data_IF_542611321738
#
_entry.id   IF_542611321738
#
_cell.length_a   1.000
_cell.length_b   1.000
_cell.length_c   1.000
_cell.angle_alpha   90.00
_cell.angle_beta   90.00
_cell.angle_gamma   90.00
#
_symmetry.space_group_name_H-M   'P 1'
#
loop_
_entity.id
_entity.type
_entity.pdbx_description
1 polymer ?
#
# COMPACT_ATOMS: atom_id res chain seq x y z
N UNK A 1 1.10 -4.47 24.71
CA UNK A 1 1.63 -4.87 22.99
C UNK A 1 2.25 -6.28 23.17
N UNK A 2 2.01 -7.39 22.73
CA UNK A 2 2.30 -8.66 21.96
C UNK A 2 2.73 -8.30 20.70
N UNK A 3 4.75 -8.15 20.77
CA UNK A 3 4.96 -8.21 19.54
C UNK A 3 4.67 -9.60 18.57
N UNK A 4 4.00 -9.03 17.48
CA UNK A 4 3.85 -10.35 16.15
C UNK A 4 5.15 -10.35 16.37
N UNK A 5 5.49 -11.72 16.44
CA UNK A 5 6.88 -12.05 15.93
C UNK A 5 6.65 -12.21 14.29
N UNK A 6 7.70 -10.99 13.97
CA UNK A 6 7.99 -11.06 12.17
C UNK A 6 8.88 -12.25 11.76
N UNK A 7 9.01 -12.84 10.39
CA UNK A 7 10.22 -13.55 9.94
C UNK A 7 10.35 -13.09 8.96
N UNK A 8 11.01 -13.32 8.67
CA UNK A 8 11.32 -12.63 6.74
C UNK A 8 10.95 -13.63 5.67
N UNK A 9 10.41 -13.32 4.27
CA UNK A 9 10.54 -13.81 3.34
C UNK A 9 10.71 -15.63 3.46
N UNK A 10 12.08 -15.14 3.18
CA UNK A 10 13.21 -15.83 2.89
C UNK A 10 13.64 -16.67 3.88
N UNK A 11 12.83 -17.06 5.07
CA UNK A 11 12.35 -17.98 6.51
C UNK A 11 11.40 -18.44 6.20
N UNK A 12 10.46 -18.24 5.15
CA UNK A 12 9.34 -19.00 5.34
C UNK A 12 9.96 -20.60 4.72
N UNK A 13 8.50 -22.04 4.96
CA UNK A 13 9.16 -22.60 4.08
C UNK A 13 8.50 -22.75 2.46
N UNK A 14 8.90 -23.43 1.98
CA UNK A 14 9.23 -23.35 0.52
C UNK A 14 7.56 -22.70 -0.46
N UNK A 15 6.72 -23.88 0.26
CA UNK A 15 5.32 -23.72 -0.44
C UNK A 15 4.74 -22.30 0.14
N UNK A 16 4.74 -22.21 1.23
CA UNK A 16 4.05 -21.02 1.83
C UNK A 16 4.99 -19.60 1.12
N UNK A 17 6.05 -19.85 1.09
CA UNK A 17 6.92 -18.71 0.53
C UNK A 17 6.69 -18.48 -0.91
N UNK A 18 6.63 -19.52 -2.20
CA UNK A 18 6.06 -19.72 -3.42
C UNK A 18 4.41 -19.45 -3.27
N UNK A 19 4.01 -19.44 -2.60
CA UNK A 19 2.41 -18.94 -2.76
C UNK A 19 1.96 -17.45 -2.37
N UNK A 20 3.08 -16.97 -1.36
CA UNK A 20 3.20 -16.01 -1.20
C UNK A 20 3.45 -14.76 -2.38
N UNK A 21 4.83 -15.29 -2.86
CA UNK A 21 5.48 -14.14 -3.80
C UNK A 21 4.30 -14.43 -5.32
N UNK A 22 3.60 -15.90 -5.26
CA UNK A 22 2.86 -15.88 -6.88
C UNK A 22 1.82 -15.07 -6.00
N UNK A 23 0.61 -14.33 -5.18
CA UNK A 23 0.18 -14.30 -4.53
C UNK A 23 0.56 -12.25 -4.82
N UNK A 24 1.30 -12.11 -4.39
CA UNK A 24 1.79 -10.30 -4.33
C UNK A 24 2.25 -10.42 -5.87
N UNK A 25 2.28 -11.03 -6.48
CA UNK A 25 3.28 -10.86 -8.08
C UNK A 25 1.88 -10.63 -8.65
N UNK A 26 0.82 -11.40 -8.56
CA UNK A 26 -0.72 -11.38 -9.36
C UNK A 26 -0.86 -10.23 -8.88
N UNK A 27 -1.07 -9.64 -7.71
CA UNK A 27 -2.01 -7.70 -7.42
C UNK A 27 -1.08 -6.89 -8.02
N UNK A 28 0.64 -7.26 -8.03
CA UNK A 28 1.34 -6.00 -8.07
C UNK A 28 1.29 -5.85 -10.07
N UNK A 29 1.12 -7.19 -10.80
CA UNK A 29 1.12 -7.32 -12.09
C UNK A 29 -0.40 -6.77 -12.59
N UNK A 30 -1.15 -6.37 -11.63
CA UNK A 30 -2.00 -5.53 -12.07
C UNK A 30 -1.99 -4.56 -12.46
N UNK A 31 -3.09 -4.04 -13.96
CA UNK A 31 -2.71 -2.72 -14.71
C UNK A 31 -3.60 -1.64 -13.20
N UNK A 32 -4.27 -1.54 -12.77
CA UNK A 32 -4.72 -0.94 -11.77
C UNK A 32 -3.70 -0.87 -10.45
N UNK A 33 -2.83 -1.59 -10.58
CA UNK A 33 -1.68 -1.72 -9.06
C UNK A 33 -0.42 -1.13 -9.61
N UNK A 34 -0.14 -1.39 -11.07
CA UNK A 34 0.98 -0.61 -11.68
C UNK A 34 0.63 0.93 -11.82
N UNK A 35 -0.45 1.29 -11.83
CA UNK A 35 -1.10 2.90 -12.28
C UNK A 35 -1.48 3.52 -11.08
N UNK A 36 -1.64 3.34 -9.80
CA UNK A 36 -1.73 3.08 -8.74
C UNK A 36 0.05 3.78 -8.41
N UNK A 37 1.01 2.74 -8.18
CA UNK A 37 2.09 2.99 -7.60
C UNK A 37 2.58 3.94 -8.72
N UNK A 38 2.41 4.25 -9.98
CA UNK A 38 3.17 4.74 -11.06
C UNK A 38 2.92 6.36 -10.62
N UNK A 39 1.72 6.37 -9.84
CA UNK A 39 1.24 7.81 -9.74
C UNK A 39 1.74 8.48 -8.10
N UNK A 40 2.36 7.28 -7.44
CA UNK A 40 3.08 7.22 -5.83
C UNK A 40 4.31 7.97 -6.54
N UNK A 41 4.81 7.15 -7.53
CA UNK A 41 6.46 7.63 -8.16
C UNK A 41 5.68 9.33 -8.92
N UNK A 42 4.76 9.55 -9.26
CA UNK A 42 4.69 10.56 -10.16
C UNK A 42 4.92 11.90 -9.08
N UNK A 43 4.42 11.57 -7.35
CA UNK A 43 3.75 12.09 -6.75
C UNK A 43 3.00 13.25 -6.28
N UNK A 44 1.98 13.07 -7.64
CA UNK A 44 0.70 13.22 -7.52
C UNK A 44 -0.71 11.70 -8.05
N UNK A 45 -1.76 12.26 -7.72
CA UNK A 45 -3.06 11.40 -8.36
C UNK A 45 -3.15 11.63 -9.85
N UNK A 46 -3.47 10.75 -10.65
CA UNK A 46 -4.52 11.18 -11.60
C UNK A 46 -5.88 12.07 -11.34
N UNK A 47 -6.62 12.70 -12.02
CA UNK A 47 -8.13 13.22 -12.35
C UNK A 47 -8.98 12.51 -11.94
N UNK A 48 -9.14 10.71 -12.14
CA UNK A 48 -9.77 9.75 -11.69
C UNK A 48 -9.83 9.02 -10.71
N UNK A 49 -8.47 8.92 -9.99
CA UNK A 49 -8.28 8.83 -8.60
C UNK A 49 -7.72 9.14 -7.90
N UNK A 50 -8.01 11.01 -8.32
CA UNK A 50 -8.18 11.93 -6.70
C UNK A 50 -9.49 11.78 -6.14
N UNK A 51 -9.61 13.09 -4.96
CA UNK A 51 -11.12 12.80 -4.81
C UNK A 51 -11.85 13.88 -5.18
N UNK A 52 -11.20 14.57 -6.56
CA UNK A 52 -12.02 15.84 -7.12
C UNK A 52 -11.47 17.31 -6.76
N UNK A 53 -11.28 17.11 -5.43
CA UNK A 53 -11.25 18.44 -4.85
C UNK A 53 -9.61 19.35 -4.66
N UNK A 54 -8.77 18.37 -5.33
CA UNK A 54 -7.41 18.07 -5.16
C UNK A 54 -7.21 19.03 -6.85
N UNK A 55 -7.68 18.93 -7.88
CA UNK A 55 -6.96 19.94 -8.80
C UNK A 55 -7.75 20.80 -9.07
N UNK A 56 -8.96 21.33 -8.57
CA UNK A 56 -9.58 22.39 -8.33
C UNK A 56 -8.63 23.93 -7.33
N UNK A 57 -7.71 22.74 -6.97
CA UNK A 57 -7.15 24.11 -5.27
C UNK A 57 -5.75 24.06 -6.15
N UNK A 58 -5.22 23.28 -6.70
CA UNK A 58 -3.68 23.21 -7.23
C UNK A 58 -3.67 23.83 -8.91
N UNK A 59 -4.99 24.32 -9.49
CA UNK A 59 -4.53 24.83 -10.49
C UNK A 59 -4.12 23.83 -11.47
N UNK A 60 -3.92 22.79 -11.73
CA UNK A 60 -2.83 21.67 -12.59
C UNK A 60 -3.63 21.52 -13.66
N UNK A 61 -3.05 21.11 -14.75
CA UNK A 61 -3.21 20.36 -16.28
C UNK A 61 -3.67 18.87 -15.66
N UNK A 62 -4.93 18.53 -15.86
CA UNK A 62 -5.54 17.53 -16.53
C UNK A 62 -4.55 16.66 -17.37
N UNK A 63 -4.47 15.43 -16.26
CA UNK A 63 -3.35 14.34 -16.97
C UNK A 63 -4.52 12.95 -16.20
N UNK A 64 -4.95 12.21 -17.75
CA UNK A 64 -5.32 10.99 -16.95
C UNK A 64 -4.70 9.79 -17.14
N UNK A 65 -3.32 9.79 -17.43
CA UNK A 65 -2.22 8.55 -16.84
C UNK A 65 -1.10 9.21 -16.53
N UNK A 66 -0.31 8.31 -15.62
CA UNK A 66 0.57 8.85 -15.12
C UNK A 66 1.93 8.88 -16.22
N UNK A 67 3.09 9.15 -15.56
CA UNK A 67 4.18 8.90 -16.67
C UNK A 67 4.86 7.67 -16.94
N UNK A 68 4.97 7.61 -18.45
CA UNK A 68 5.81 6.25 -18.66
C UNK A 68 7.03 6.11 -17.27
N UNK A 69 8.30 7.19 -17.40
CA UNK A 69 9.54 7.13 -16.71
C UNK A 69 9.25 6.18 -15.56
N UNK A 70 7.82 6.73 -14.92
CA UNK A 70 7.62 6.26 -13.48
C UNK A 70 6.71 5.04 -13.85
N UNK A 71 6.26 4.41 -14.70
CA UNK A 71 5.67 2.93 -15.15
C UNK A 71 6.76 1.98 -14.89
N UNK A 72 8.22 2.66 -15.32
CA UNK A 72 9.81 1.75 -15.40
C UNK A 72 9.98 1.92 -14.35
N UNK A 73 9.91 2.88 -13.50
CA UNK A 73 10.72 2.90 -12.43
C UNK A 73 9.90 1.83 -11.29
N UNK A 74 8.54 2.01 -11.42
CA UNK A 74 7.45 0.75 -10.60
C UNK A 74 8.40 -0.40 -10.91
N UNK A 75 8.52 -1.10 -12.27
CA UNK A 75 8.59 -2.13 -12.63
C UNK A 75 10.09 -3.01 -12.09
N UNK A 76 11.15 -2.02 -12.08
CA UNK A 76 12.25 -1.81 -11.42
C UNK A 76 12.34 -1.90 -10.00
N UNK A 77 11.32 -1.13 -9.27
CA UNK A 77 11.32 -0.84 -7.62
C UNK A 77 11.34 -2.35 -6.93
N UNK A 78 12.07 -3.23 -5.97
CA UNK A 78 12.19 -3.91 -5.07
C UNK A 78 12.26 -3.99 -3.93
N UNK A 79 11.71 -4.43 -3.17
CA UNK A 79 11.19 -4.65 -1.78
C UNK A 79 11.83 -5.35 -0.29
N UNK A 80 11.69 -5.88 0.49
CA UNK A 80 11.73 -6.15 1.50
C UNK A 80 10.80 -6.83 2.27
N UNK A 81 10.03 -7.96 2.21
CA UNK A 81 8.53 -8.25 3.12
C UNK A 81 9.12 -8.76 4.05
N UNK A 82 8.25 -8.44 5.04
CA UNK A 82 8.22 -9.12 6.85
C UNK A 82 7.18 -9.64 7.08
N UNK A 83 7.05 -10.95 7.24
CA UNK A 83 5.48 -11.78 7.62
C UNK A 83 5.54 -12.29 8.59
N UNK A 84 4.14 -12.46 9.59
CA UNK A 84 3.90 -12.59 10.46
C UNK A 84 4.00 -14.30 10.79
N UNK A 85 5.09 -14.54 11.92
CA UNK A 85 4.89 -16.26 12.61
C UNK A 85 3.60 -17.40 11.73
N UNK A 86 2.46 -16.50 12.30
CA UNK A 86 0.68 -17.20 12.19
C UNK A 86 0.71 -17.40 10.69
N UNK A 87 1.05 -17.24 9.65
CA UNK A 87 1.33 -17.38 8.08
C UNK A 87 2.31 -18.76 8.49
N UNK A 88 3.22 -18.87 8.46
CA UNK A 88 4.09 -20.26 8.60
C UNK A 88 3.49 -21.34 9.17
N UNK A 89 2.59 -21.32 10.45
CA UNK A 89 1.85 -22.04 11.05
C UNK A 89 0.36 -22.68 10.36
N UNK A 90 0.34 -21.78 9.47
CA UNK A 90 -1.00 -22.96 8.68
C UNK A 90 -0.65 -24.02 7.83
N UNK A 91 -1.75 -24.15 7.44
CA UNK A 91 -1.81 -25.39 6.85
C UNK A 91 -2.49 -25.16 5.22
N UNK A 92 -1.42 -25.05 4.71
CA UNK A 92 -1.62 -24.94 3.11
C UNK A 92 -3.03 -25.24 2.31
N UNK A 93 -3.64 -24.65 1.58
CA UNK A 93 -5.34 -24.72 1.48
C UNK A 93 -6.18 -24.87 2.13
N UNK A 94 -6.04 -24.31 3.55
CA UNK A 94 -6.89 -24.16 4.53
C UNK A 94 -7.71 -22.99 4.42
N UNK A 95 -8.75 -23.01 5.41
CA UNK A 95 -9.23 -21.20 5.38
C UNK A 95 -8.49 -20.44 5.88
N UNK A 96 -7.49 -20.30 7.32
CA UNK A 96 -6.65 -19.61 7.70
C UNK A 96 -5.63 -19.38 7.03
N UNK A 97 -5.05 -20.37 6.35
CA UNK A 97 -3.78 -20.42 5.11
C UNK A 97 -4.48 -18.95 4.52
N UNK A 98 -5.78 -19.51 3.72
CA UNK A 98 -6.12 -18.23 2.63
C UNK A 98 -6.74 -16.97 3.07
N UNK A 99 -6.66 -16.53 4.21
CA UNK A 99 -6.62 -15.60 5.07
C UNK A 99 -5.64 -14.39 5.55
N UNK A 100 -5.25 -15.49 6.01
CA UNK A 100 -3.20 -15.44 6.47
C UNK A 100 -2.54 -14.72 5.19
N UNK A 101 -2.62 -15.46 3.91
CA UNK A 101 -1.82 -14.77 3.12
C UNK A 101 -2.34 -13.56 2.30
N UNK A 102 -3.93 -13.54 2.90
CA UNK A 102 -4.71 -12.30 1.94
C UNK A 102 -4.15 -11.13 2.80
N UNK A 103 -3.97 -11.30 4.28
CA UNK A 103 -3.38 -10.41 5.23
C UNK A 103 -2.17 -9.80 5.10
N UNK A 104 -1.11 -11.05 4.53
CA UNK A 104 -0.12 -10.76 4.03
C UNK A 104 0.41 -9.92 2.68
N UNK A 105 -0.44 -10.09 2.01
CA UNK A 105 -0.52 -9.55 0.44
C UNK A 105 -0.85 -7.76 0.80
N UNK A 106 -1.69 -7.67 1.29
CA UNK A 106 -2.15 -6.23 1.74
C UNK A 106 -1.48 -5.44 2.44
N UNK A 107 -0.47 -6.02 3.83
CA UNK A 107 0.04 -5.28 4.39
C UNK A 107 1.41 -5.31 3.70
N UNK A 108 1.83 -6.21 3.24
CA UNK A 108 3.26 -5.74 2.25
C UNK A 108 2.89 -5.05 0.98
N UNK A 109 2.05 -4.99 0.20
CA UNK A 109 1.27 -4.42 -0.87
C UNK A 109 1.27 -2.77 -0.25
N UNK A 110 1.11 -2.29 1.13
CA UNK A 110 1.09 -1.56 1.81
C UNK A 110 2.09 -0.63 1.96
N UNK A 111 3.02 -1.79 2.84
CA UNK A 111 4.38 -1.51 3.21
C UNK A 111 5.18 -0.72 2.01
N UNK A 112 5.16 -1.79 0.86
CA UNK A 112 5.37 -1.52 -0.57
C UNK A 112 5.33 0.24 -1.28
N UNK A 113 3.92 0.54 -1.16
CA UNK A 113 3.92 2.21 -1.35
C UNK A 113 4.33 2.68 -0.48
N UNK A 114 4.22 2.62 0.99
CA UNK A 114 5.15 3.78 1.72
C UNK A 114 6.60 3.15 1.62
N UNK A 115 7.12 2.40 1.74
CA UNK A 115 8.68 2.68 1.73
C UNK A 115 8.99 3.35 -0.45
N UNK A 116 8.10 2.60 -1.06
CA UNK A 116 7.88 3.59 -2.22
C UNK A 116 8.11 5.30 -2.40
N UNK A 117 7.23 5.41 -1.34
CA UNK A 117 6.51 7.15 -1.46
C UNK A 117 8.01 7.34 -0.67
N UNK A 118 8.76 7.10 0.23
CA UNK A 118 9.66 7.56 1.32
C UNK A 118 10.59 7.54 0.29
N UNK A 119 11.29 6.83 -0.62
CA UNK A 119 12.49 7.12 -1.35
C UNK A 119 12.40 8.02 -2.13
N UNK A 120 11.16 8.80 -2.75
CA UNK A 120 11.24 9.66 -3.47
C UNK A 120 11.40 11.20 -2.40
N UNK A 121 10.77 10.90 -1.08
CA UNK A 121 10.84 12.08 -0.46
C UNK A 121 12.43 12.56 0.11
N UNK A 122 13.18 11.19 0.04
CA UNK A 122 14.62 11.28 0.47
C UNK A 122 15.64 12.04 -0.33
N UNK A 123 14.78 12.13 -1.77
CA UNK A 123 15.57 12.95 -2.62
C UNK A 123 14.91 14.25 -2.76
N UNK A 124 15.21 15.51 -1.91
CA UNK A 124 14.73 16.82 -2.41
C UNK A 124 14.84 16.84 -3.77
N UNK A 125 15.63 16.74 -4.58
CA UNK A 125 15.58 17.56 -5.54
C UNK A 125 14.68 16.64 -6.78
N UNK A 126 14.22 15.53 -6.32
CA UNK A 126 13.39 14.76 -7.31
C UNK A 126 11.96 15.21 -7.22
N UNK A 127 11.72 15.59 -5.71
CA UNK A 127 10.41 16.07 -4.88
C UNK A 127 9.71 17.94 -5.54
N UNK A 128 11.30 18.73 -5.72
CA UNK A 128 11.34 20.24 -5.50
C UNK A 128 11.27 20.42 -7.33
N UNK A 129 11.33 19.23 -8.30
CA UNK A 129 10.90 19.35 -9.72
C UNK A 129 9.43 19.11 -9.82
N UNK A 130 8.20 18.54 -8.94
CA UNK A 130 7.05 17.79 -9.12
C UNK A 130 6.56 19.01 -8.59
N UNK A 131 6.35 20.00 -7.83
CA UNK A 131 5.87 21.07 -6.93
C UNK A 131 4.11 21.02 -7.32
N UNK A 132 3.28 20.77 -6.56
CA UNK A 132 2.21 21.30 -6.33
C UNK A 132 1.83 21.49 -4.68
N UNK A 133 2.08 22.12 -3.50
CA UNK A 133 2.08 21.79 -2.18
C UNK A 133 0.90 21.84 -1.75
N UNK A 134 0.71 20.00 -0.67
CA UNK A 134 -0.36 19.94 -0.55
C UNK A 134 -0.82 21.16 0.94
N UNK A 135 -2.18 21.22 1.10
CA UNK A 135 -2.72 22.89 2.13
C UNK A 135 -2.14 22.02 3.64
N UNK A 136 -2.39 23.22 4.39
CA UNK A 136 -1.72 23.13 5.84
C UNK A 136 -2.39 22.21 6.45
N UNK A 137 -3.41 21.12 6.09
CA UNK A 137 -4.43 19.69 6.81
C UNK A 137 -3.65 18.84 5.91
N UNK A 138 -3.43 18.46 4.87
CA UNK A 138 -3.13 17.32 4.37
C UNK A 138 -1.34 17.49 4.38
N UNK A 139 -0.97 16.52 4.47
CA UNK A 139 0.83 15.94 4.50
C UNK A 139 1.06 15.50 2.84
N UNK A 140 0.15 15.13 2.57
CA UNK A 140 0.47 14.83 1.00
C UNK A 140 -0.97 14.70 0.18
N UNK A 141 -0.64 14.76 -1.00
CA UNK A 141 -1.74 14.60 -2.10
C UNK A 141 -2.53 13.01 -2.10
N UNK A 142 -2.21 12.40 -1.95
CA UNK A 142 -2.42 10.67 -1.44
C UNK A 142 -3.35 10.93 -0.04
N UNK A 143 -4.30 10.46 -0.44
CA UNK A 143 -4.89 10.58 0.75
C UNK A 143 -6.67 9.59 0.97
N UNK A 144 -7.09 9.24 1.87
CA UNK A 144 -8.26 8.91 2.24
C UNK A 144 -9.19 8.97 3.23
N UNK A 145 -10.05 9.98 3.03
CA UNK A 145 -10.36 10.97 3.71
C UNK A 145 -10.82 10.40 5.39
N UNK A 146 -11.07 9.19 5.69
CA UNK A 146 -11.09 8.73 6.63
C UNK A 146 -10.05 8.33 7.46
N UNK A 147 -8.86 8.20 7.01
CA UNK A 147 -7.40 7.53 7.30
C UNK A 147 -6.16 8.74 7.39
N UNK A 148 -6.31 10.35 7.65
CA UNK A 148 -5.88 11.11 7.74
C UNK A 148 -4.76 11.70 9.12
N UNK A 149 -5.10 11.24 9.80
CA UNK A 149 -4.63 10.83 11.42
C UNK A 149 -3.06 10.63 11.32
N UNK A 150 -2.42 11.04 10.40
CA UNK A 150 -0.66 10.24 10.07
C UNK A 150 0.26 10.02 11.39
N UNK A 151 -0.01 11.11 12.40
CA UNK A 151 0.44 11.18 13.58
C UNK A 151 0.10 9.97 14.45
N UNK A 152 -0.63 9.03 14.03
CA UNK A 152 -0.90 7.81 14.89
C UNK A 152 -0.64 6.20 14.90
N UNK A 153 0.22 6.52 13.07
CA UNK A 153 0.79 5.61 12.44
C UNK A 153 2.22 5.53 12.37
N UNK A 154 2.54 3.98 12.20
CA UNK A 154 4.53 3.93 12.15
C UNK A 154 5.24 4.60 11.48
N UNK A 155 4.67 5.05 10.23
CA UNK A 155 5.12 5.35 9.24
C UNK A 155 4.94 6.69 8.98
N UNK A 156 3.85 7.17 9.65
CA UNK A 156 3.43 8.60 8.92
C UNK A 156 2.42 8.89 8.13
N UNK A 157 3.25 9.94 7.07
CA UNK A 157 2.18 10.26 5.82
C UNK A 157 2.36 8.95 4.51
N UNK A 158 3.68 8.43 4.91
CA UNK A 158 3.65 6.86 3.97
C UNK A 158 2.66 6.35 4.06
N UNK A 159 1.78 6.01 5.82
CA UNK A 159 0.96 4.95 5.75
C UNK A 159 -0.44 5.28 5.22
N UNK A 160 -0.82 6.89 5.04
CA UNK A 160 -1.71 7.34 4.68
C UNK A 160 -1.78 7.15 3.09
N UNK A 161 -0.54 7.25 2.52
CA UNK A 161 -0.57 7.01 0.85
C UNK A 161 -0.68 5.41 0.82
N UNK A 162 -0.22 4.79 1.37
CA UNK A 162 -0.33 3.08 1.62
C UNK A 162 -2.27 2.68 1.65
N UNK A 163 -2.88 3.66 2.25
CA UNK A 163 -4.62 3.36 2.43
C UNK A 163 -5.19 3.71 1.20
N UNK A 164 -4.61 5.20 0.35
CA UNK A 164 -4.95 5.79 -0.41
C UNK A 164 -4.77 4.50 -1.64
N UNK A 165 -3.46 4.03 -2.04
CA UNK A 165 -3.27 2.73 -2.90
C UNK A 165 -3.92 1.74 -2.64
N UNK A 166 -4.67 1.47 -1.09
CA UNK A 166 -5.10 0.01 -0.92
C UNK A 166 -6.60 -0.06 -1.32
N UNK A 167 -7.06 1.55 -1.58
CA UNK A 167 -8.11 2.22 -2.27
C UNK A 167 -8.18 1.54 -3.58
N UNK A 168 -7.24 2.24 -4.13
CA UNK A 168 -7.12 1.76 -5.63
C UNK A 168 -6.80 0.32 -6.23
N UNK A 169 -6.75 -0.76 -5.47
CA UNK A 169 -6.34 -2.13 -5.74
C UNK A 169 -6.98 -3.03 -4.93
N UNK A 170 -7.53 -2.86 -4.17
CA UNK A 170 -8.67 -3.85 -2.96
C UNK A 170 -10.15 -2.83 -3.32
N UNK A 171 -10.63 -1.87 -3.56
CA UNK A 171 -11.41 -1.37 -3.83
C UNK A 171 -11.79 -0.90 -2.05
N UNK A 172 -10.80 -0.62 -1.58
CA UNK A 172 -11.07 -0.23 0.05
C UNK A 172 -9.74 -0.55 0.89
N UNK A 173 -9.77 0.13 2.29
CA UNK A 173 -8.85 -0.19 3.42
C UNK A 173 -8.79 -1.72 3.71
N UNK A 174 -8.00 -2.45 4.04
CA UNK A 174 -7.88 -4.07 4.40
C UNK A 174 -8.37 -3.95 5.78
N UNK A 175 -9.02 -4.32 6.38
CA UNK A 175 -8.60 -4.19 7.67
C UNK A 175 -9.33 -6.03 8.20
N UNK A 176 -8.29 -6.22 8.65
CA UNK A 176 -8.21 -7.90 9.49
C UNK A 176 -9.07 -7.85 11.07
N UNK A 177 -9.78 -8.54 11.00
CA UNK A 177 -9.72 -8.73 12.32
C UNK A 177 -9.16 -10.12 13.15
N UNK A 178 -8.19 -9.65 14.14
CA UNK A 178 -7.44 -10.59 14.86
C UNK A 178 -7.78 -11.22 15.82
N UNK A 179 -9.03 -10.98 16.45
CA UNK A 179 -9.59 -11.37 17.95
C UNK A 179 -8.62 -10.65 19.40
N UNK A 180 -8.89 -11.32 20.35
CA UNK A 180 -8.15 -10.21 21.65
C UNK A 180 -7.09 -11.13 21.22
N UNK A 181 -5.94 -11.47 20.93
CA UNK A 181 -4.67 -12.17 21.13
C UNK A 181 -3.96 -11.89 19.87
N UNK A 182 -4.34 -11.17 18.86
CA UNK A 182 -4.04 -11.50 17.30
C UNK A 182 -2.85 -11.94 16.69
N UNK A 183 -3.09 -13.37 17.37
CA UNK A 183 -2.69 -14.61 16.67
C UNK A 183 -3.69 -15.23 15.67
N UNK A 184 -4.47 -14.88 15.50
CA UNK A 184 -5.44 -15.57 14.71
C UNK A 184 -6.00 -15.02 13.73
N UNK A 185 -6.94 -15.10 12.56
CA UNK A 185 -7.79 -13.83 11.56
C UNK A 185 -8.67 -14.39 11.53
N UNK A 186 -9.89 -14.26 11.70
CA UNK A 186 -11.36 -14.77 11.90
C UNK A 186 -11.98 -14.00 10.43
N UNK A 187 -11.57 -12.51 10.09
CA UNK A 187 -12.47 -12.28 8.95
C UNK A 187 -11.50 -10.99 8.75
N UNK A 188 -11.60 -10.52 7.56
CA UNK A 188 -11.15 -9.44 7.14
C UNK A 188 -13.01 -8.30 6.24
N UNK A 189 -12.42 -7.02 6.29
CA UNK A 189 -13.47 -5.92 5.65
C UNK A 189 -12.82 -5.44 5.07
N UNK A 190 -13.47 -4.65 3.78
CA UNK A 190 -12.97 -3.29 2.93
C UNK A 190 -13.86 -2.07 3.60
N UNK A 191 -12.75 -1.27 3.91
CA UNK A 191 -13.64 -0.20 4.54
C UNK A 191 -13.91 0.66 3.37
N UNK A 192 -15.10 0.93 2.87
CA UNK A 192 -15.71 1.91 1.53
C UNK A 192 -16.04 3.18 1.92
N UNK A 193 -15.58 4.14 1.25
CA UNK A 193 -15.73 5.39 1.59
C UNK A 193 -17.58 5.28 1.31
N UNK A 194 -18.01 5.89 2.17
CA UNK A 194 -19.49 6.26 2.72
C UNK A 194 -20.04 7.44 1.83
#
# INVERSE_FOLDING_TARGET
MLSISKVSVDDLASEHREAFIQALHNVISRQPTQRALAQVVDGIPTRTDSNGWEFVKAGLKRKDDPFEESIETVKAFQDKFEVAQAYQDTSIGSRDFKLRLLEMVAISFHNMVAHLFKSFEADPDAWLSRNSVPHPREATWFYHSDYLDHDQYPLGVPDVVGYWAEKQVFGGVVLFDRGENDNKVSSFSLCFPL
#
